data_IF_267660432165
#
_entry.id   IF_267660432165
#
_cell.length_a   1.000
_cell.length_b   1.000
_cell.length_c   1.000
_cell.angle_alpha   90.00
_cell.angle_beta   90.00
_cell.angle_gamma   90.00
#
_symmetry.space_group_name_H-M   'P 1'
#
loop_
_entity.id
_entity.type
_entity.pdbx_description
1 polymer ?
#
# COMPACT_ATOMS: atom_id res chain seq x y z
N UNK A 1 -23.52 11.50 -22.70
CA UNK A 1 -24.70 11.78 -21.87
C UNK A 1 -23.72 12.47 -20.82
N UNK A 2 -24.15 13.66 -20.18
CA UNK A 2 -23.24 14.56 -19.03
C UNK A 2 -24.07 13.84 -17.69
N UNK A 3 -23.05 14.17 -17.05
CA UNK A 3 -23.68 13.68 -15.63
C UNK A 3 -23.89 15.13 -14.88
N UNK A 4 -25.30 15.34 -14.31
CA UNK A 4 -25.55 16.01 -13.45
C UNK A 4 -24.19 16.35 -11.95
N UNK A 5 -24.17 17.01 -11.66
CA UNK A 5 -23.93 17.25 -10.04
C UNK A 5 -24.75 16.21 -8.80
N UNK A 6 -23.80 15.53 -8.48
CA UNK A 6 -24.71 14.73 -7.28
C UNK A 6 -25.04 15.53 -5.91
N UNK A 7 -24.62 16.98 -5.86
CA UNK A 7 -25.18 17.54 -4.70
C UNK A 7 -26.59 18.39 -4.87
N UNK A 8 -27.03 18.31 -3.33
CA UNK A 8 -28.00 18.29 -3.19
C UNK A 8 -28.80 19.62 -3.87
N UNK A 9 -29.93 19.59 -4.63
CA UNK A 9 -30.29 20.78 -5.35
C UNK A 9 -29.70 21.60 -6.45
N UNK A 10 -28.27 20.72 -6.89
CA UNK A 10 -27.48 21.36 -7.82
C UNK A 10 -27.95 20.79 -9.04
N UNK A 11 -28.18 21.48 -10.18
CA UNK A 11 -28.40 21.50 -11.47
C UNK A 11 -26.88 21.70 -12.60
N UNK A 12 -26.08 21.80 -12.16
CA UNK A 12 -25.05 22.05 -12.90
C UNK A 12 -24.36 20.82 -13.35
N UNK A 13 -23.62 20.86 -15.04
CA UNK A 13 -22.86 19.84 -14.57
C UNK A 13 -21.95 19.41 -13.73
N UNK A 14 -22.13 17.74 -13.84
CA UNK A 14 -20.90 17.31 -12.50
C UNK A 14 -19.59 16.87 -13.71
N UNK A 15 -18.41 17.69 -13.48
CA UNK A 15 -17.50 17.15 -14.70
C UNK A 15 -16.53 16.65 -13.50
N UNK A 16 -16.06 16.64 -12.05
CA UNK A 16 -15.47 16.18 -11.34
C UNK A 16 -15.52 15.07 -10.40
N UNK A 17 -14.88 14.10 -9.79
CA UNK A 17 -15.10 12.96 -9.52
C UNK A 17 -14.56 13.19 -8.17
N UNK A 18 -15.20 13.20 -6.67
CA UNK A 18 -15.03 12.79 -5.33
C UNK A 18 -15.33 11.40 -5.09
N UNK A 19 -14.35 11.03 -4.32
CA UNK A 19 -14.32 9.31 -3.91
C UNK A 19 -15.54 9.47 -2.74
N UNK A 20 -16.33 8.36 -2.64
CA UNK A 20 -17.39 8.33 -1.35
C UNK A 20 -16.70 7.95 -0.42
N UNK A 21 -15.87 6.85 -0.47
CA UNK A 21 -15.15 6.60 0.64
C UNK A 21 -14.20 6.25 0.86
N UNK A 22 -12.82 5.70 1.36
CA UNK A 22 -11.29 6.32 1.92
C UNK A 22 -10.70 5.39 1.02
N UNK A 23 -11.10 3.92 0.88
CA UNK A 23 -10.92 3.02 0.24
C UNK A 23 -11.05 2.92 -1.22
N UNK A 24 -10.17 2.20 -1.65
CA UNK A 24 -10.10 2.61 -3.10
C UNK A 24 -11.12 1.39 -4.12
N UNK A 25 -12.41 2.20 -3.50
CA UNK A 25 -13.69 1.99 -3.91
C UNK A 25 -13.82 2.78 -5.19
N UNK A 26 -14.25 1.53 -6.45
CA UNK A 26 -14.45 2.59 -7.89
C UNK A 26 -16.03 3.17 -7.87
N UNK A 27 -15.93 3.49 -6.69
CA UNK A 27 -17.30 4.47 -6.03
C UNK A 27 -16.87 5.63 -6.55
N UNK A 28 -17.95 6.57 -7.42
CA UNK A 28 -17.41 8.41 -7.35
C UNK A 28 -18.65 8.77 -7.40
N UNK A 29 -18.87 10.28 -6.98
CA UNK A 29 -19.81 11.54 -6.77
C UNK A 29 -19.46 12.00 -7.97
N UNK A 30 -20.06 12.51 -8.96
CA UNK A 30 -19.94 13.46 -10.05
C UNK A 30 -20.40 14.71 -9.43
N UNK A 31 -19.65 15.95 -9.19
CA UNK A 31 -19.36 17.56 -8.93
C UNK A 31 -19.26 18.38 -9.62
N UNK A 32 -19.80 19.26 -9.91
CA UNK A 32 -19.29 20.94 -10.08
C UNK A 32 -18.28 20.91 -9.66
N UNK A 33 -18.13 22.54 -10.04
CA UNK A 33 -16.31 23.33 -9.56
C UNK A 33 -16.74 23.75 -8.67
N UNK A 34 -17.76 24.25 -7.59
CA UNK A 34 -18.16 25.00 -6.43
C UNK A 34 -18.18 23.81 -5.48
N UNK A 35 -18.75 22.54 -6.03
CA UNK A 35 -19.10 21.73 -4.70
C UNK A 35 -18.30 20.48 -4.41
N UNK A 36 -16.89 20.28 -5.74
CA UNK A 36 -15.98 19.07 -5.64
C UNK A 36 -14.85 20.19 -4.75
N UNK A 37 -14.65 22.16 -4.51
CA UNK A 37 -13.89 22.80 -3.93
C UNK A 37 -14.53 22.39 -2.34
N UNK A 38 -15.83 22.82 -1.60
CA UNK A 38 -16.68 22.47 -0.65
C UNK A 38 -15.58 20.78 -0.35
N UNK A 39 -16.45 20.20 -1.36
CA UNK A 39 -15.85 18.87 -0.94
C UNK A 39 -14.50 18.51 -0.33
N UNK A 40 -13.27 19.06 -1.13
CA UNK A 40 -11.76 18.66 -0.94
C UNK A 40 -11.76 19.67 0.35
N UNK A 41 -12.38 20.70 1.31
CA UNK A 41 -12.03 21.35 1.82
C UNK A 41 -12.60 20.60 3.25
N UNK A 42 -13.65 19.98 3.29
CA UNK A 42 -14.20 19.37 4.45
C UNK A 42 -14.09 17.65 4.42
N UNK A 43 -13.08 17.44 3.15
CA UNK A 43 -12.70 16.02 3.29
C UNK A 43 -11.45 15.21 4.09
N UNK A 44 -11.62 14.58 4.75
CA UNK A 44 -10.20 14.39 5.84
C UNK A 44 -10.29 12.68 5.62
N UNK A 45 -9.03 12.65 4.89
CA UNK A 45 -8.87 10.64 4.64
C UNK A 45 -8.77 10.01 6.00
N UNK A 46 -7.88 10.69 7.21
CA UNK A 46 -7.80 9.84 7.99
C UNK A 46 -8.93 10.02 9.14
N UNK A 47 -10.21 10.50 8.56
CA UNK A 47 -11.41 10.56 9.70
C UNK A 47 -11.63 9.20 10.43
N UNK A 48 -11.50 8.78 11.95
CA UNK A 48 -11.80 7.99 12.49
C UNK A 48 -10.93 6.76 12.25
N UNK A 49 -9.82 6.99 12.33
CA UNK A 49 -8.32 6.49 12.46
C UNK A 49 -7.74 7.00 13.69
N UNK A 50 -7.25 5.95 14.23
CA UNK A 50 -6.26 6.06 15.51
C UNK A 50 -5.46 6.54 15.39
N UNK A 51 -4.13 7.22 15.92
CA UNK A 51 -3.24 7.71 15.66
C UNK A 51 -2.03 6.71 15.67
N UNK A 52 -2.02 5.72 16.23
CA UNK A 52 -1.43 3.92 15.51
C UNK A 52 -1.36 3.72 14.53
N UNK A 53 -2.99 3.89 13.89
CA UNK A 53 -3.28 3.44 12.80
C UNK A 53 -2.49 4.39 11.88
N UNK A 54 -2.65 6.05 11.90
CA UNK A 54 -2.15 6.67 11.15
C UNK A 54 -0.37 6.89 10.92
N UNK A 55 -0.04 6.54 12.17
CA UNK A 55 1.42 6.39 11.99
C UNK A 55 1.97 5.33 11.34
N UNK A 56 1.12 4.29 11.41
CA UNK A 56 1.21 2.92 10.08
C UNK A 56 1.39 3.19 9.11
N UNK A 57 0.39 3.85 8.28
CA UNK A 57 -0.16 4.43 7.18
C UNK A 57 1.13 5.24 6.96
N UNK A 58 1.29 6.06 7.24
CA UNK A 58 2.85 7.09 7.25
C UNK A 58 4.08 6.26 7.15
N UNK A 59 4.21 5.64 8.15
CA UNK A 59 5.55 4.68 7.79
C UNK A 59 5.56 3.44 6.73
N UNK A 60 4.46 3.04 6.39
CA UNK A 60 3.94 1.88 5.14
C UNK A 60 4.32 3.33 3.98
N UNK A 61 4.10 4.51 3.65
CA UNK A 61 3.88 5.03 2.71
C UNK A 61 5.49 4.81 2.10
N UNK A 62 6.49 5.59 3.43
CA UNK A 62 7.76 5.41 3.02
C UNK A 62 8.46 4.57 2.01
N UNK A 63 8.00 3.46 1.77
CA UNK A 63 7.82 1.81 0.95
C UNK A 63 6.94 1.95 -0.08
N UNK A 64 5.89 2.90 0.00
CA UNK A 64 4.81 2.97 -1.44
C UNK A 64 4.30 1.18 -1.32
N UNK A 65 3.60 1.37 0.40
CA UNK A 65 3.19 0.66 0.70
C UNK A 65 3.39 -1.03 0.17
N UNK A 66 4.97 -0.85 0.05
CA UNK A 66 5.26 -2.37 -0.68
C UNK A 66 5.88 -3.47 1.02
N UNK A 67 5.19 -4.68 0.87
CA UNK A 67 6.38 -5.16 1.83
C UNK A 67 7.50 -5.14 1.91
N UNK A 68 8.63 -4.80 2.85
CA UNK A 68 9.59 -4.82 3.23
C UNK A 68 10.47 -6.21 4.37
N UNK A 69 11.30 -6.49 3.94
CA UNK A 69 11.47 -7.74 5.36
C UNK A 69 12.92 -7.17 5.38
N UNK A 70 13.13 -7.02 7.03
CA UNK A 70 14.34 -6.41 7.60
C UNK A 70 15.54 -6.99 7.33
N UNK A 71 16.55 -6.42 7.31
CA UNK A 71 17.79 -7.04 6.45
C UNK A 71 18.59 -8.04 8.05
N UNK A 72 17.87 -8.42 9.00
CA UNK A 72 18.41 -9.43 10.30
C UNK A 72 17.74 -10.53 10.17
N UNK A 73 16.19 -10.46 8.94
CA UNK A 73 15.44 -11.72 9.05
C UNK A 73 16.33 -12.70 8.89
N UNK A 74 16.03 -14.12 9.18
CA UNK A 74 16.80 -15.30 8.49
C UNK A 74 16.22 -15.72 7.38
N UNK A 75 14.77 -15.29 6.34
CA UNK A 75 14.55 -15.33 5.65
C UNK A 75 15.01 -14.57 4.10
N UNK A 76 15.52 -13.48 4.80
CA UNK A 76 15.83 -12.50 3.92
C UNK A 76 16.97 -13.04 2.99
N UNK A 77 16.63 -12.94 1.73
CA UNK A 77 17.43 -13.44 0.57
C UNK A 77 19.12 -13.24 0.76
N UNK A 78 19.45 -12.09 1.16
CA UNK A 78 20.77 -11.58 1.62
C UNK A 78 21.43 -12.20 2.66
N UNK A 79 20.62 -12.23 3.53
CA UNK A 79 20.94 -13.39 4.72
C UNK A 79 21.47 -14.60 4.26
N UNK A 80 20.80 -15.59 3.15
CA UNK A 80 20.79 -16.69 2.70
C UNK A 80 22.31 -16.86 1.72
N UNK A 81 21.78 -15.47 1.11
CA UNK A 81 23.43 -15.59 -0.03
C UNK A 81 24.69 -15.12 0.90
N UNK A 82 24.43 -14.31 1.98
CA UNK A 82 25.76 -14.23 2.14
C UNK A 82 26.21 -15.71 3.94
N UNK A 83 25.49 -16.38 3.98
CA UNK A 83 25.74 -17.37 4.98
C UNK A 83 26.18 -18.19 3.75
N UNK A 84 25.96 -18.68 2.49
CA UNK A 84 26.25 -19.76 1.92
C UNK A 84 27.62 -19.53 1.15
N UNK A 85 27.64 -18.15 0.77
CA UNK A 85 29.17 -17.55 -0.04
C UNK A 85 30.24 -17.72 1.04
N UNK A 86 29.98 -17.49 2.78
CA UNK A 86 31.17 -17.23 3.42
C UNK A 86 31.28 -18.69 4.34
N UNK A 87 30.40 -19.46 3.81
CA UNK A 87 30.94 -21.10 3.96
C UNK A 87 30.86 -21.95 3.40
N UNK A 88 31.99 -21.26 2.21
CA UNK A 88 32.37 -22.08 1.29
C UNK A 88 31.99 -23.69 0.11
N UNK A 89 30.50 -22.99 0.27
CA UNK A 89 29.47 -24.57 -0.04
C UNK A 89 29.48 -23.29 -1.97
N UNK A 90 29.05 -24.27 -2.31
CA UNK A 90 29.14 -24.25 -4.22
C UNK A 90 28.46 -23.14 -4.33
N UNK A 91 28.86 -22.01 -5.24
CA UNK A 91 28.06 -20.88 -5.27
C UNK A 91 26.39 -21.11 -6.24
N UNK A 92 25.99 -19.76 -5.51
CA UNK A 92 24.36 -19.41 -5.64
C UNK A 92 23.73 -19.55 -6.92
N UNK A 93 25.16 -19.30 -7.89
CA UNK A 93 24.99 -20.05 -9.53
C UNK A 93 25.35 -21.03 -10.37
N UNK A 94 25.50 -22.03 -9.39
CA UNK A 94 26.12 -23.42 -9.63
C UNK A 94 24.61 -24.09 -9.96
N UNK A 95 23.77 -24.02 -10.91
CA UNK A 95 22.47 -24.85 -11.16
C UNK A 95 21.96 -25.87 -10.02
N UNK A 96 20.67 -25.23 -10.39
CA UNK A 96 19.37 -26.32 -10.10
C UNK A 96 18.90 -26.25 -8.71
N UNK A 97 19.08 -24.94 -8.19
CA UNK A 97 18.72 -24.30 -6.48
C UNK A 97 17.08 -23.77 -7.07
N UNK A 98 16.64 -23.69 -8.07
CA UNK A 98 15.51 -22.80 -7.72
C UNK A 98 14.10 -23.38 -6.99
N UNK A 99 14.65 -25.06 -6.87
CA UNK A 99 13.42 -25.98 -6.54
C UNK A 99 13.71 -26.22 -5.02
N UNK A 100 14.43 -25.72 -4.39
CA UNK A 100 14.67 -26.04 -2.62
C UNK A 100 14.83 -25.30 -1.88
N UNK A 101 14.08 -23.77 -2.28
CA UNK A 101 13.88 -22.66 -1.36
C UNK A 101 12.39 -22.62 -1.13
N UNK A 102 11.94 -24.28 -0.34
CA UNK A 102 10.59 -24.35 -0.08
C UNK A 102 10.91 -24.64 1.42
N UNK A 103 11.59 -23.57 2.18
CA UNK A 103 11.81 -23.29 3.89
C UNK A 103 10.23 -23.03 3.99
N UNK A 104 9.63 -23.61 4.96
CA UNK A 104 8.48 -22.93 5.54
C UNK A 104 9.04 -21.80 6.45
N UNK A 105 8.70 -20.72 6.14
CA UNK A 105 9.36 -19.48 6.33
C UNK A 105 7.98 -18.70 7.24
N UNK A 106 7.95 -19.42 8.49
CA UNK A 106 6.78 -18.53 9.24
C UNK A 106 7.02 -17.26 9.31
N UNK A 107 6.78 -16.08 8.51
CA UNK A 107 6.93 -14.45 8.57
C UNK A 107 5.90 -14.19 9.48
N UNK A 108 7.10 -13.68 10.89
CA UNK A 108 6.25 -12.63 11.85
C UNK A 108 5.94 -11.69 11.40
N UNK A 109 5.19 -10.70 11.82
CA UNK A 109 4.08 -9.61 11.61
C UNK A 109 5.50 -8.57 11.68
N UNK A 110 6.47 -8.74 12.46
CA UNK A 110 7.65 -8.23 12.63
C UNK A 110 8.61 -7.93 11.40
N UNK A 111 8.54 -9.11 10.48
CA UNK A 111 9.57 -9.38 9.55
C UNK A 111 8.52 -8.73 8.13
N UNK A 112 7.57 -8.30 8.18
CA UNK A 112 6.91 -7.73 7.18
C UNK A 112 6.44 -6.25 7.34
N UNK A 113 6.78 -5.93 8.65
CA UNK A 113 6.21 -4.24 8.73
C UNK A 113 7.87 -3.63 8.80
N UNK A 114 8.91 -4.05 8.07
CA UNK A 114 10.49 -3.25 8.21
C UNK A 114 10.09 -2.56 7.31
#
# INVERSE_FOLDING_TARGET
MENICDYKNCIKIGQYKAPIEKDNSKKFRWLCLDHIKEFNRSWDYFKGMSDHEIYNFMKSDMTWHKPTQSFSSQGNFFNILWKNTLNEGEGILSNGYGEKIKTKINFSDKDKEA
#
